data_IF_533708635056
#
_entry.id   IF_533708635056
#
_cell.length_a   1.000
_cell.length_b   1.000
_cell.length_c   1.000
_cell.angle_alpha   90.00
_cell.angle_beta   90.00
_cell.angle_gamma   90.00
#
_symmetry.space_group_name_H-M   'P 1'
#
loop_
_entity.id
_entity.type
_entity.pdbx_description
1 polymer ?
#
# COMPACT_ATOMS: atom_id res chain seq x y z
N UNK A 1 18.22 15.82 -19.21
CA UNK A 1 18.18 14.01 -18.50
C UNK A 1 16.62 13.25 -19.51
N UNK A 2 17.60 12.36 -20.11
CA UNK A 2 18.43 11.63 -20.69
C UNK A 2 17.52 10.75 -21.66
N UNK A 3 17.49 10.78 -23.18
CA UNK A 3 16.51 9.98 -24.18
C UNK A 3 16.78 9.06 -23.97
N UNK A 4 17.92 8.49 -23.22
CA UNK A 4 18.49 7.27 -22.94
C UNK A 4 18.02 6.29 -22.00
N UNK A 5 17.48 7.35 -20.60
CA UNK A 5 16.64 6.86 -20.00
C UNK A 5 15.17 6.46 -19.68
N UNK A 6 14.54 7.60 -20.79
CA UNK A 6 13.28 7.37 -21.32
C UNK A 6 13.25 6.04 -21.77
N UNK A 7 14.07 5.91 -23.29
CA UNK A 7 14.22 4.86 -23.82
C UNK A 7 14.16 3.71 -23.05
N UNK A 8 15.12 3.37 -22.21
CA UNK A 8 15.36 2.21 -21.31
C UNK A 8 14.11 2.04 -20.21
N UNK A 9 13.46 2.88 -19.58
CA UNK A 9 12.49 2.63 -19.02
C UNK A 9 11.44 2.38 -19.91
N UNK A 10 10.90 2.60 -21.40
CA UNK A 10 9.98 2.09 -22.09
C UNK A 10 10.12 0.55 -22.68
N UNK A 11 11.65 0.41 -22.96
CA UNK A 11 12.04 -1.13 -22.58
C UNK A 11 11.43 -1.98 -21.89
N UNK A 12 11.89 -1.73 -20.70
CA UNK A 12 11.21 -2.49 -19.33
C UNK A 12 10.02 -2.65 -18.96
N UNK A 13 9.35 -1.88 -18.89
CA UNK A 13 7.86 -1.57 -19.48
C UNK A 13 7.12 -2.25 -20.44
N UNK A 14 7.54 -2.34 -21.66
CA UNK A 14 7.39 -3.18 -22.79
C UNK A 14 7.76 -4.85 -22.13
N UNK A 15 8.65 -4.69 -21.67
CA UNK A 15 9.46 -6.53 -21.69
C UNK A 15 8.72 -7.03 -20.33
N UNK A 16 8.31 -6.20 -18.97
CA UNK A 16 7.42 -6.43 -18.20
C UNK A 16 5.85 -6.21 -18.72
N UNK A 17 5.09 -5.80 -19.62
CA UNK A 17 3.99 -5.81 -20.11
C UNK A 17 3.63 -4.38 -19.28
N UNK A 18 3.84 -3.82 -18.75
CA UNK A 18 3.46 -2.31 -17.76
C UNK A 18 2.74 -1.18 -18.47
N UNK A 19 1.61 -1.05 -18.58
CA UNK A 19 1.14 -0.10 -19.24
C UNK A 19 1.70 0.86 -18.69
N UNK A 20 2.33 2.11 -19.24
CA UNK A 20 2.64 3.14 -18.14
C UNK A 20 2.11 4.39 -18.99
N UNK A 21 1.58 5.51 -18.24
CA UNK A 21 1.20 6.48 -18.89
C UNK A 21 2.25 7.51 -19.46
N UNK A 22 2.07 8.30 -20.66
CA UNK A 22 3.31 9.07 -20.61
C UNK A 22 3.27 10.27 -20.04
N UNK A 23 3.70 10.63 -18.67
CA UNK A 23 3.88 11.71 -18.08
C UNK A 23 5.61 11.85 -17.65
N UNK A 24 5.48 13.02 -16.99
CA UNK A 24 7.28 13.47 -16.35
C UNK A 24 7.30 12.52 -15.28
N UNK A 25 6.53 11.68 -15.02
CA UNK A 25 7.63 11.06 -14.07
C UNK A 25 7.68 9.72 -14.38
N UNK A 26 9.10 9.25 -13.52
CA UNK A 26 10.06 8.10 -14.09
C UNK A 26 9.97 7.00 -13.00
N UNK A 27 9.56 5.88 -13.65
CA UNK A 27 9.15 4.83 -12.98
C UNK A 27 10.89 3.98 -12.94
N UNK A 28 11.47 3.84 -12.22
CA UNK A 28 12.23 2.94 -11.26
C UNK A 28 11.98 1.66 -10.88
N UNK A 29 11.92 0.14 -11.60
CA UNK A 29 11.43 -0.86 -11.55
C UNK A 29 12.60 -1.66 -10.05
N UNK A 30 11.62 -2.40 -9.25
CA UNK A 30 12.54 -2.99 -8.48
C UNK A 30 12.15 -4.50 -8.39
N UNK A 31 12.62 -4.94 -7.49
CA UNK A 31 11.75 -6.60 -7.37
C UNK A 31 11.09 -6.39 -5.91
N UNK A 32 10.27 -7.42 -5.72
CA UNK A 32 9.56 -7.71 -4.60
C UNK A 32 10.80 -9.01 -3.90
N UNK A 33 10.48 -8.93 -2.28
CA UNK A 33 11.67 -9.54 -1.62
C UNK A 33 11.03 -10.90 -0.91
N UNK A 34 11.35 -11.94 -0.50
CA UNK A 34 11.16 -12.35 0.16
C UNK A 34 11.54 -13.14 1.26
N UNK A 35 11.50 -13.23 2.73
CA UNK A 35 12.65 -14.44 3.93
C UNK A 35 12.43 -15.79 2.50
N UNK A 36 13.69 -16.36 2.43
CA UNK A 36 14.45 -17.29 2.11
C UNK A 36 13.92 -18.66 4.01
N UNK A 37 14.14 -19.36 3.88
CA UNK A 37 14.71 -20.10 5.06
C UNK A 37 15.73 -20.17 5.81
N UNK A 38 16.76 -19.48 4.85
CA UNK A 38 17.84 -19.28 5.66
C UNK A 38 18.20 -17.90 6.35
N UNK A 39 17.09 -17.42 6.04
CA UNK A 39 16.77 -16.02 7.08
C UNK A 39 17.81 -15.20 6.36
N UNK A 40 17.55 -14.90 4.76
CA UNK A 40 17.99 -13.56 4.26
C UNK A 40 16.66 -13.31 3.27
N UNK A 41 16.40 -11.87 2.78
CA UNK A 41 15.58 -11.17 1.86
C UNK A 41 16.55 -11.42 0.47
N UNK A 42 15.98 -12.28 -0.07
CA UNK A 42 15.88 -12.55 -1.54
C UNK A 42 15.01 -12.44 -2.85
N UNK A 43 15.34 -11.66 -4.11
CA UNK A 43 14.56 -11.37 -4.81
C UNK A 43 13.92 -12.61 -4.69
N UNK A 44 12.14 -12.11 -4.72
CA UNK A 44 10.92 -13.38 -5.14
C UNK A 44 10.80 -13.21 -6.52
N UNK A 45 11.26 -14.09 -7.39
CA UNK A 45 10.98 -15.02 -8.66
C UNK A 45 9.14 -15.76 -8.47
N UNK A 46 8.19 -15.16 -9.06
CA UNK A 46 7.19 -16.40 -9.77
C UNK A 46 7.76 -17.31 -9.87
N UNK A 47 7.40 -18.54 -9.27
CA UNK A 47 7.84 -19.93 -10.04
C UNK A 47 7.08 -19.82 -11.12
N UNK A 48 7.06 -20.36 -12.31
CA UNK A 48 6.47 -20.34 -13.31
C UNK A 48 5.65 -22.06 -13.25
N UNK A 49 4.56 -21.73 -12.57
CA UNK A 49 4.01 -22.88 -11.93
C UNK A 49 4.06 -23.86 -13.82
N UNK A 50 4.75 -25.00 -13.69
CA UNK A 50 4.69 -25.71 -14.68
C UNK A 50 3.05 -26.12 -15.37
N UNK A 51 2.65 -26.24 -16.14
CA UNK A 51 1.37 -26.42 -17.06
C UNK A 51 0.91 -27.92 -16.27
N UNK A 52 0.29 -27.92 -15.13
CA UNK A 52 -0.86 -28.97 -14.74
C UNK A 52 -2.07 -28.56 -14.62
N UNK A 53 -2.74 -29.06 -15.34
CA UNK A 53 -4.36 -29.11 -15.43
C UNK A 53 -5.42 -29.47 -14.24
N UNK A 54 -5.29 -28.28 -13.27
CA UNK A 54 -6.17 -28.45 -11.97
C UNK A 54 -7.11 -28.62 -12.35
N UNK A 55 -7.60 -29.82 -11.55
CA UNK A 55 -8.89 -29.88 -11.24
C UNK A 55 -10.27 -28.91 -10.26
N UNK A 56 -11.12 -28.27 -11.63
CA UNK A 56 -11.90 -27.52 -11.41
C UNK A 56 -12.58 -28.13 -10.22
N UNK A 57 -12.51 -27.57 -8.74
CA UNK A 57 -13.33 -27.43 -7.57
C UNK A 57 -14.31 -26.51 -7.50
N UNK A 58 -15.36 -25.95 -7.48
CA UNK A 58 -16.62 -24.95 -7.60
C UNK A 58 -16.21 -24.44 -6.43
N UNK A 59 -15.19 -24.09 -5.86
CA UNK A 59 -15.00 -22.82 -4.82
C UNK A 59 -15.34 -21.50 -4.71
N UNK A 60 -15.93 -20.96 -4.65
CA UNK A 60 -15.91 -19.11 -4.91
C UNK A 60 -14.64 -18.32 -4.60
N UNK A 61 -14.29 -18.00 -5.49
CA UNK A 61 -13.18 -16.95 -5.51
C UNK A 61 -13.03 -15.74 -4.71
N UNK A 62 -12.23 -15.65 -3.98
CA UNK A 62 -12.32 -14.22 -3.06
C UNK A 62 -12.31 -12.94 -3.62
N UNK A 63 -13.23 -12.74 -4.34
CA UNK A 63 -13.49 -11.25 -4.85
C UNK A 63 -13.22 -10.12 -4.11
N UNK A 64 -12.53 -10.29 -3.34
CA UNK A 64 -12.19 -9.02 -2.28
C UNK A 64 -10.64 -9.03 -1.87
N UNK A 65 -10.48 -8.11 -1.27
CA UNK A 65 -8.82 -7.69 -0.96
C UNK A 65 -9.28 -6.64 -0.07
N UNK A 66 -8.45 -7.15 1.22
CA UNK A 66 -8.34 -6.23 2.62
C UNK A 66 -7.30 -5.44 2.56
N UNK A 67 -7.14 -4.22 2.11
CA UNK A 67 -6.02 -3.12 2.15
C UNK A 67 -5.59 -2.63 3.49
N UNK A 68 -4.71 -2.68 4.30
CA UNK A 68 -4.62 -1.44 5.21
C UNK A 68 -3.61 0.20 4.65
N UNK A 69 -3.88 0.78 4.95
CA UNK A 69 -3.10 1.67 4.78
C UNK A 69 -2.51 2.58 6.58
N UNK A 70 -1.02 2.77 6.39
CA UNK A 70 -0.95 3.46 7.97
C UNK A 70 0.46 4.20 7.33
N UNK A 71 0.32 5.55 8.30
CA UNK A 71 1.74 6.63 8.54
C UNK A 71 2.05 6.02 9.78
N UNK A 72 3.05 5.53 9.99
CA UNK A 72 3.86 5.13 11.15
C UNK A 72 4.66 5.64 12.00
N UNK A 73 4.97 7.13 11.07
CA UNK A 73 5.47 8.21 12.08
C UNK A 73 6.98 8.21 12.25
N UNK A 74 8.03 8.30 11.21
CA UNK A 74 9.46 8.38 11.42
C UNK A 74 10.28 8.82 12.15
N UNK A 75 9.57 10.21 13.07
CA UNK A 75 10.03 11.03 13.84
C UNK A 75 9.88 11.00 15.24
N UNK A 76 8.86 10.07 15.94
CA UNK A 76 8.61 9.90 17.38
C UNK A 76 9.65 8.66 17.60
N UNK A 77 9.87 8.90 18.73
CA UNK A 77 10.84 7.85 19.58
C UNK A 77 9.89 6.57 19.73
N UNK A 78 11.17 5.68 20.53
CA UNK A 78 10.70 4.83 20.89
C UNK A 78 10.13 3.43 19.56
N UNK A 79 10.70 3.61 18.36
CA UNK A 79 10.66 3.20 17.04
C UNK A 79 10.79 1.90 17.29
N UNK A 80 12.00 0.85 17.78
CA UNK A 80 11.04 -0.52 18.39
C UNK A 80 10.05 -1.17 18.23
N UNK A 81 9.58 -0.85 19.74
CA UNK A 81 8.87 -1.04 20.33
C UNK A 81 6.89 -0.48 19.85
N UNK A 82 7.27 0.69 18.91
CA UNK A 82 6.24 1.06 18.26
C UNK A 82 5.25 0.34 17.54
N UNK A 83 6.96 0.11 16.30
CA UNK A 83 6.65 -0.85 15.06
C UNK A 83 6.27 -2.48 15.52
N UNK A 84 6.99 -2.57 16.41
CA UNK A 84 6.89 -4.61 17.31
C UNK A 84 5.42 -4.29 17.60
N UNK A 85 4.82 -3.68 18.23
CA UNK A 85 2.85 -2.88 18.88
C UNK A 85 2.13 -2.95 17.07
N UNK A 86 2.69 -1.90 16.40
CA UNK A 86 2.04 -1.89 14.94
C UNK A 86 1.96 -3.61 14.46
N UNK A 87 3.06 -4.05 14.41
CA UNK A 87 3.08 -5.67 13.74
C UNK A 87 2.26 -6.47 14.17
N UNK A 88 2.03 -6.46 15.59
CA UNK A 88 1.54 -7.66 16.51
C UNK A 88 0.28 -7.10 16.38
N UNK A 89 -0.53 -5.72 16.48
CA UNK A 89 -1.80 -5.49 15.98
C UNK A 89 -2.11 -6.12 14.55
N UNK A 90 -1.62 -5.48 13.34
CA UNK A 90 -1.86 -5.96 12.23
C UNK A 90 -2.13 -7.32 12.07
N UNK A 91 -0.81 -8.47 12.61
CA UNK A 91 -1.05 -9.77 12.56
C UNK A 91 -2.12 -10.43 13.38
N UNK A 92 -2.84 -9.77 14.36
CA UNK A 92 -4.27 -10.24 15.01
C UNK A 92 -5.42 -9.89 14.05
N UNK A 93 -5.29 -8.65 13.36
CA UNK A 93 -6.40 -8.38 12.88
C UNK A 93 -7.68 -9.84 12.19
N UNK A 94 -8.82 -9.23 12.15
CA UNK A 94 -9.86 -9.93 11.26
C UNK A 94 -10.58 -9.49 10.68
N UNK A 95 -10.90 -9.57 9.34
CA UNK A 95 -10.53 -10.21 8.56
C UNK A 95 -8.62 -9.87 8.16
N UNK A 96 -8.19 -11.27 8.05
CA UNK A 96 -6.69 -11.03 7.34
C UNK A 96 -6.49 -10.06 6.79
N UNK A 97 -5.32 -9.23 6.67
CA UNK A 97 -4.78 -7.73 6.08
C UNK A 97 -3.89 -8.98 4.88
N UNK A 98 -4.43 -8.50 3.25
CA UNK A 98 -3.59 -8.88 2.20
C UNK A 98 -2.51 -8.12 1.77
N UNK A 99 -2.82 -6.17 2.35
CA UNK A 99 -1.86 -5.95 1.42
C UNK A 99 -1.77 -4.63 2.17
N UNK A 100 -0.25 -4.35 3.01
CA UNK A 100 -0.25 -3.45 3.71
C UNK A 100 0.81 -2.13 3.16
N UNK A 101 0.44 -1.09 3.08
CA UNK A 101 0.77 -0.02 2.66
C UNK A 101 1.28 1.41 4.13
N UNK A 102 2.69 1.32 3.92
CA UNK A 102 3.33 2.00 4.88
C UNK A 102 3.89 3.12 4.53
N UNK A 103 3.52 4.53 5.56
CA UNK A 103 4.16 5.52 4.47
C UNK A 103 5.04 5.83 6.49
N UNK A 104 6.00 6.64 5.84
CA UNK A 104 7.06 7.27 7.00
C UNK A 104 7.60 5.85 7.28
N UNK A 105 8.01 5.23 6.89
CA UNK A 105 8.99 4.15 7.38
C UNK A 105 10.27 4.81 7.59
N UNK A 106 10.96 4.93 8.70
CA UNK A 106 12.40 4.95 8.89
C UNK A 106 13.11 3.92 8.95
N UNK A 107 14.80 4.53 8.80
CA UNK A 107 15.78 3.33 8.50
C UNK A 107 15.58 2.20 9.82
N UNK A 108 15.56 2.68 11.05
CA UNK A 108 15.32 1.70 12.13
C UNK A 108 13.87 0.79 11.83
N UNK A 109 12.70 1.36 11.48
CA UNK A 109 11.55 1.09 11.72
C UNK A 109 11.48 -0.37 10.44
N UNK A 110 12.30 0.07 9.30
CA UNK A 110 12.37 -0.75 7.99
C UNK A 110 13.39 -2.21 8.87
N UNK A 111 14.66 -1.93 9.28
CA UNK A 111 15.06 -2.78 10.42
C UNK A 111 14.13 -3.89 10.84
N UNK A 112 13.45 -3.09 11.72
CA UNK A 112 12.82 -3.85 12.75
C UNK A 112 11.28 -4.65 11.77
N UNK A 113 10.72 -3.96 10.86
CA UNK A 113 10.06 -4.87 10.13
C UNK A 113 10.79 -5.91 9.13
N UNK A 114 11.96 -5.72 8.80
CA UNK A 114 12.64 -7.00 7.80
C UNK A 114 13.15 -7.81 9.08
N UNK A 115 13.07 -7.81 10.22
CA UNK A 115 13.83 -8.15 11.48
C UNK A 115 12.86 -9.22 12.00
N UNK A 116 10.99 -8.64 11.87
CA UNK A 116 10.48 -9.41 12.69
C UNK A 116 10.29 -10.87 11.93
N UNK A 117 10.12 -11.99 12.60
CA UNK A 117 9.56 -13.38 12.36
C UNK A 117 7.71 -13.39 11.70
N UNK A 118 7.03 -12.63 12.31
CA UNK A 118 5.99 -12.58 11.53
C UNK A 118 5.67 -12.35 9.89
N UNK A 119 6.45 -11.32 9.74
CA UNK A 119 6.86 -10.66 9.18
C UNK A 119 7.47 -11.25 7.73
N UNK A 120 8.54 -11.73 8.23
CA UNK A 120 9.75 -12.91 7.34
C UNK A 120 8.63 -13.84 6.96
N UNK A 121 8.06 -14.77 7.80
CA UNK A 121 7.23 -15.87 7.53
C UNK A 121 5.76 -15.46 6.63
N UNK A 122 5.09 -14.28 6.90
CA UNK A 122 3.99 -14.37 6.09
C UNK A 122 3.90 -13.40 5.24
N UNK A 123 4.79 -12.79 4.80
CA UNK A 123 4.99 -11.50 3.77
C UNK A 123 5.52 -10.92 3.09
N UNK A 124 5.84 -11.02 1.66
CA UNK A 124 6.80 -10.38 0.37
C UNK A 124 6.62 -8.51 1.00
N UNK A 125 7.93 -8.42 0.51
CA UNK A 125 8.07 -7.04 1.03
C UNK A 125 8.60 -5.99 -0.07
N UNK A 126 8.47 -4.97 -0.66
CA UNK A 126 8.42 -4.38 -1.72
C UNK A 126 10.48 -3.76 -1.69
N UNK A 127 10.93 -3.93 0.08
CA UNK A 127 12.09 -3.55 0.14
C UNK A 127 12.70 -4.49 0.90
N UNK A 128 14.31 -4.65 0.69
CA UNK A 128 15.47 -5.51 1.68
C UNK A 128 16.20 -4.31 2.48
N UNK A 129 16.24 -3.48 2.03
CA UNK A 129 17.32 -2.54 2.55
C UNK A 129 16.39 -0.72 2.50
N UNK A 130 17.51 -0.20 2.42
CA UNK A 130 17.33 1.63 2.22
C UNK A 130 17.33 2.37 0.67
N UNK A 131 18.18 1.32 -0.12
CA UNK A 131 18.98 1.88 -1.04
C UNK A 131 18.50 2.41 -1.81
N UNK A 132 16.95 2.29 -1.95
CA UNK A 132 15.83 2.51 -2.91
C UNK A 132 15.29 3.95 -2.71
N UNK A 133 15.55 4.25 -1.56
CA UNK A 133 15.46 5.45 -0.92
C UNK A 133 16.18 7.32 -1.14
N UNK A 134 17.20 6.74 -1.32
CA UNK A 134 18.83 7.82 -2.04
C UNK A 134 18.44 8.22 -0.66
N UNK A 135 18.33 10.12 -0.36
CA UNK A 135 18.63 10.87 0.36
C UNK A 135 17.32 10.84 1.31
N UNK A 136 16.35 10.14 1.22
CA UNK A 136 15.13 10.37 2.25
C UNK A 136 15.67 9.37 3.35
N UNK A 137 15.23 10.42 5.18
CA UNK A 137 15.49 9.49 5.83
C UNK A 137 14.45 8.64 6.38
N UNK A 138 13.21 8.21 5.68
CA UNK A 138 11.96 7.41 5.54
C UNK A 138 11.44 7.12 4.37
N UNK A 139 10.69 6.33 3.49
CA UNK A 139 10.34 6.14 2.31
C UNK A 139 8.69 5.34 2.69
N UNK A 140 8.48 4.71 1.43
CA UNK A 140 6.73 4.45 1.81
C UNK A 140 7.29 2.72 1.36
N UNK A 141 7.04 1.82 2.24
CA UNK A 141 6.98 0.76 1.95
C UNK A 141 5.33 -0.33 1.65
N UNK A 142 5.75 -1.28 1.00
CA UNK A 142 4.41 -2.24 0.51
C UNK A 142 4.56 -3.34 1.00
N UNK A 143 4.14 -4.28 1.77
CA UNK A 143 3.75 -5.58 2.18
C UNK A 143 2.63 -6.32 1.47
N UNK A 144 2.72 -7.54 0.78
CA UNK A 144 1.73 -8.60 0.25
C UNK A 144 2.03 -9.42 1.11
N UNK A 145 0.67 -9.98 1.35
CA UNK A 145 0.75 -11.91 2.04
C UNK A 145 1.23 -12.66 1.49
N UNK A 146 1.61 -13.63 1.63
CA UNK A 146 2.50 -14.63 0.84
C UNK A 146 0.81 -15.52 0.50
N UNK A 147 -0.21 -15.89 1.85
CA UNK A 147 -1.16 -16.94 1.55
C UNK A 147 -1.85 -16.53 0.09
N UNK A 148 -1.59 -14.89 0.18
CA UNK A 148 -3.00 -14.78 -0.83
C UNK A 148 -1.98 -14.74 -1.90
N UNK A 149 -0.96 -14.30 -2.12
CA UNK A 149 -0.34 -14.28 -3.31
C UNK A 149 0.84 -15.38 -3.76
N UNK A 150 1.54 -16.19 -3.17
CA UNK A 150 1.99 -17.04 -3.62
C UNK A 150 1.13 -18.79 -3.53
N UNK A 151 1.63 -19.32 -4.87
CA UNK A 151 0.75 -20.46 -5.11
C UNK A 151 0.67 -21.80 -4.20
N UNK A 152 -0.31 -21.63 -3.97
CA UNK A 152 -0.54 -23.17 -2.58
C UNK A 152 -0.83 -24.55 -3.46
N UNK A 153 0.24 -25.14 -3.70
CA UNK A 153 0.40 -26.37 -3.91
C UNK A 153 -1.10 -27.56 -3.92
N UNK A 154 -1.35 -27.49 -2.68
CA UNK A 154 -2.35 -28.17 -2.10
C UNK A 154 -3.90 -27.50 -2.04
N UNK A 155 -4.29 -26.46 -2.18
CA UNK A 155 -5.60 -26.34 -2.40
C UNK A 155 -5.47 -25.90 -4.18
N UNK A 156 -4.82 -25.42 -4.33
CA UNK A 156 -4.96 -25.28 -6.19
C UNK A 156 -5.67 -23.71 -6.49
N UNK A 157 -6.44 -23.16 -4.94
CA UNK A 157 -6.84 -21.62 -5.62
C UNK A 157 -5.86 -20.71 -4.96
N UNK A 158 -5.48 -19.99 -6.35
CA UNK A 158 -4.62 -18.59 -6.18
C UNK A 158 -5.76 -17.93 -7.22
N UNK A 159 -6.14 -16.87 -6.36
CA UNK A 159 -7.11 -16.00 -7.37
C UNK A 159 -5.91 -14.74 -7.52
N UNK A 160 -5.13 -14.91 -6.80
CA UNK A 160 -3.80 -13.45 -7.58
C UNK A 160 -3.14 -13.81 -7.74
N UNK A 161 -1.71 -13.27 -8.11
CA UNK A 161 -0.74 -12.91 -8.46
C UNK A 161 0.13 -11.64 -8.28
N UNK A 162 1.49 -11.71 -8.23
CA UNK A 162 2.15 -10.48 -8.03
C UNK A 162 2.48 -10.17 -9.13
N UNK A 163 2.38 -8.90 -9.97
CA UNK A 163 3.15 -8.56 -10.85
C UNK A 163 4.17 -7.75 -10.83
N UNK A 164 4.68 -7.07 -11.43
CA UNK A 164 6.02 -5.88 -11.22
C UNK A 164 5.83 -4.93 -10.19
N UNK A 165 6.81 -4.27 -9.47
CA UNK A 165 6.65 -3.38 -8.50
C UNK A 165 7.72 -2.10 -9.10
N UNK A 166 7.71 -0.68 -8.83
CA UNK A 166 8.54 0.43 -8.86
C UNK A 166 8.07 1.59 -8.10
N UNK A 167 9.09 2.48 -8.14
CA UNK A 167 8.53 3.55 -7.69
C UNK A 167 8.93 4.99 -8.63
N UNK A 168 7.60 5.55 -8.71
CA UNK A 168 6.93 6.16 -9.75
C UNK A 168 7.39 7.86 -9.41
N UNK A 169 8.53 8.73 -9.86
CA UNK A 169 9.51 9.79 -9.52
C UNK A 169 8.44 10.81 -9.68
N UNK A 170 7.66 11.80 -9.19
CA UNK A 170 7.09 12.67 -9.50
C UNK A 170 7.78 14.36 -8.93
N UNK A 171 7.34 15.43 -9.64
CA UNK A 171 7.78 16.78 -8.76
C UNK A 171 7.40 16.51 -7.31
N UNK A 172 8.45 16.53 -6.44
CA UNK A 172 8.21 16.88 -4.76
C UNK A 172 8.94 17.98 -4.21
N UNK A 173 8.49 19.05 -3.27
CA UNK A 173 9.28 19.27 -2.32
C UNK A 173 10.10 18.45 -1.21
N UNK A 174 9.53 17.19 -1.17
CA UNK A 174 10.14 16.55 0.37
C UNK A 174 10.72 14.92 -0.38
N UNK A 175 11.03 15.20 -2.00
CA UNK A 175 11.45 13.70 -2.73
C UNK A 175 10.71 12.80 -2.60
N UNK A 176 9.11 13.12 -2.35
CA UNK A 176 8.50 12.11 -2.23
C UNK A 176 8.43 11.35 -3.49
N UNK A 177 7.86 9.72 -3.31
CA UNK A 177 7.34 8.94 -4.73
C UNK A 177 6.36 7.85 -4.14
N UNK A 178 5.57 8.24 -5.46
CA UNK A 178 4.43 6.61 -5.66
C UNK A 178 5.52 5.18 -5.65
N UNK A 179 5.36 4.28 -4.82
CA UNK A 179 5.38 3.29 -4.60
C UNK A 179 4.50 2.78 -5.40
N UNK A 180 4.47 2.13 -6.49
CA UNK A 180 3.34 1.41 -7.46
C UNK A 180 3.93 0.04 -7.80
N UNK A 181 2.47 -0.88 -7.43
CA UNK A 181 2.81 -2.27 -8.16
C UNK A 181 1.63 -2.53 -8.59
N UNK A 182 1.32 -3.85 -9.71
CA UNK A 182 0.66 -4.53 -10.32
C UNK A 182 0.05 -5.66 -9.49
N UNK A 183 -0.88 -6.34 -9.60
CA UNK A 183 -1.56 -7.68 -9.50
C UNK A 183 -2.31 -7.84 -10.13
N UNK A 184 -2.26 -9.92 -10.75
CA UNK A 184 -3.45 -10.31 -11.75
C UNK A 184 -4.26 -10.91 -10.96
N UNK A 185 -5.39 -10.52 -10.72
CA UNK A 185 -6.43 -11.13 -10.31
C UNK A 185 -7.27 -12.52 -10.89
N UNK A 186 -7.05 -13.64 -10.80
CA UNK A 186 -7.96 -14.65 -11.83
C UNK A 186 -9.32 -14.40 -11.59
N UNK A 187 -10.35 -14.38 -12.60
CA UNK A 187 -11.56 -14.60 -12.77
C UNK A 187 -12.07 -15.96 -13.31
N UNK A 188 -12.74 -16.74 -12.31
CA UNK A 188 -13.85 -17.88 -13.69
C UNK A 188 -14.90 -17.31 -13.86
N UNK A 189 -14.31 -17.46 -15.89
CA UNK A 189 -15.58 -16.98 -16.65
C UNK A 189 -16.85 -18.07 -16.11
N UNK A 190 -17.76 -17.48 -15.73
CA UNK A 190 -18.99 -18.62 -16.07
C UNK A 190 -19.21 -19.89 -17.03
N UNK A 191 -19.49 -21.11 -17.00
CA UNK A 191 -18.94 -22.15 -17.57
C UNK A 191 -19.52 -22.25 -18.57
N UNK A 192 -19.98 -21.65 -19.53
CA UNK A 192 -20.43 -21.02 -20.85
C UNK A 192 -20.13 -20.77 -21.70
N UNK A 193 -18.89 -21.68 -22.29
CA UNK A 193 -18.51 -21.53 -23.75
C UNK A 193 -16.96 -21.01 -23.65
N UNK A 194 -16.38 -22.44 -23.07
CA UNK A 194 -14.52 -22.97 -23.15
C UNK A 194 -13.61 -21.88 -23.53
N UNK A 195 -13.89 -20.66 -22.80
CA UNK A 195 -12.81 -19.59 -22.30
C UNK A 195 -11.54 -19.84 -21.70
N UNK A 196 -10.69 -19.65 -21.81
CA UNK A 196 -9.45 -19.58 -20.70
C UNK A 196 -9.77 -18.87 -20.02
N UNK A 197 -9.27 -18.78 -18.35
CA UNK A 197 -9.65 -17.64 -17.48
C UNK A 197 -9.12 -16.61 -17.98
N UNK A 198 -9.36 -15.73 -17.52
CA UNK A 198 -9.38 -14.23 -17.41
C UNK A 198 -8.43 -13.63 -16.80
N UNK A 199 -7.16 -13.16 -16.42
CA UNK A 199 -6.66 -12.47 -15.87
C UNK A 199 -6.98 -10.72 -15.56
N UNK A 200 -7.14 -10.08 -14.85
CA UNK A 200 -7.51 -8.62 -14.56
C UNK A 200 -6.34 -8.37 -14.18
N UNK A 201 -5.33 -7.22 -14.62
CA UNK A 201 -4.50 -6.33 -14.18
C UNK A 201 -5.18 -5.78 -13.10
N UNK A 202 -4.93 -5.28 -11.75
CA UNK A 202 -5.12 -4.38 -10.45
C UNK A 202 -3.99 -3.34 -10.37
N UNK A 203 -3.90 -2.25 -10.53
CA UNK A 203 -2.66 -1.51 -10.05
C UNK A 203 -2.78 -1.37 -8.56
N UNK A 204 -1.92 -0.87 -7.62
CA UNK A 204 -1.95 -0.76 -6.76
C UNK A 204 -0.45 0.20 -6.12
N UNK A 205 -1.30 1.50 -5.47
CA UNK A 205 -0.25 2.62 -5.40
C UNK A 205 -0.40 2.85 -3.92
N UNK A 206 0.96 2.78 -3.23
CA UNK A 206 1.14 3.52 -1.76
C UNK A 206 1.94 4.80 -2.53
N UNK A 207 1.26 5.82 -1.68
CA UNK A 207 1.62 7.35 -1.48
C UNK A 207 2.11 8.07 -0.69
N UNK A 208 2.67 8.65 -0.16
CA UNK A 208 2.93 10.04 1.05
C UNK A 208 3.09 11.10 0.21
N UNK A 209 2.14 12.36 0.15
CA UNK A 209 2.37 13.15 -0.81
C UNK A 209 2.81 14.66 0.08
N UNK A 210 3.15 15.68 -1.13
CA UNK A 210 3.66 16.77 -0.14
C UNK A 210 3.33 16.99 1.39
N UNK A 211 4.46 16.92 2.13
CA UNK A 211 3.52 17.75 3.15
C UNK A 211 3.50 19.03 3.57
N UNK A 212 2.85 19.88 4.48
CA UNK A 212 2.62 21.35 4.41
C UNK A 212 1.43 22.11 3.76
N UNK A 213 1.55 23.44 4.06
CA UNK A 213 0.59 24.45 2.86
C UNK A 213 1.22 25.00 2.47
N UNK A 214 2.32 24.68 1.46
CA UNK A 214 3.36 25.39 1.11
C UNK A 214 2.46 25.80 -0.54
N UNK A 215 2.74 26.95 -0.81
CA UNK A 215 2.48 27.86 -1.95
C UNK A 215 3.63 27.89 -3.01
N UNK A 216 3.47 27.39 -4.33
CA UNK A 216 2.08 26.76 -5.37
C UNK A 216 2.73 25.32 -4.51
N UNK A 217 1.66 24.45 -4.30
CA UNK A 217 1.16 23.47 -4.12
C UNK A 217 1.60 22.13 -4.92
N UNK A 218 2.55 21.30 -4.78
CA UNK A 218 2.61 19.75 -5.66
C UNK A 218 1.69 18.75 -5.96
N UNK A 219 1.28 18.69 -4.49
CA UNK A 219 -0.23 17.64 -4.55
C UNK A 219 -1.42 17.34 -5.74
N UNK A 220 -1.84 18.52 -6.15
CA UNK A 220 -2.09 18.35 -7.72
C UNK A 220 -1.61 17.77 -8.62
N UNK A 221 -0.34 18.29 -8.81
CA UNK A 221 0.54 17.55 -9.83
C UNK A 221 0.34 16.09 -9.60
N UNK A 222 1.19 15.68 -8.28
CA UNK A 222 1.19 14.06 -8.07
C UNK A 222 0.25 13.66 -7.99
N UNK A 223 -1.00 14.01 -7.68
CA UNK A 223 -2.48 12.99 -7.84
C UNK A 223 -2.94 13.02 -9.59
N UNK A 224 -2.69 13.72 -10.26
CA UNK A 224 -2.64 13.76 -11.65
C UNK A 224 -1.48 12.38 -12.12
N UNK A 225 -0.46 12.48 -11.95
CA UNK A 225 0.13 11.67 -12.18
C UNK A 225 0.29 10.07 -11.18
N UNK A 226 -0.25 9.52 -10.26
CA UNK A 226 -0.91 8.77 -9.97
C UNK A 226 -2.24 8.12 -10.55
N UNK A 227 -2.90 9.42 -10.47
CA UNK A 227 -4.46 8.74 -11.13
C UNK A 227 -4.14 8.44 -12.44
N UNK A 228 -3.49 8.65 -13.37
CA UNK A 228 -2.87 8.74 -14.65
C UNK A 228 -2.64 7.04 -14.95
N UNK A 229 -1.11 6.69 -13.81
CA UNK A 229 -1.05 5.32 -13.92
C UNK A 229 -2.03 4.44 -13.82
N UNK A 230 -2.54 4.60 -12.94
CA UNK A 230 -4.08 3.49 -11.99
C UNK A 230 -5.27 3.76 -13.67
N UNK A 231 -5.55 4.66 -14.12
CA UNK A 231 -6.17 5.21 -15.68
C UNK A 231 -5.90 4.23 -16.77
N UNK A 232 -4.20 4.07 -17.09
CA UNK A 232 -3.46 3.19 -17.98
C UNK A 232 -3.38 2.01 -17.63
N UNK A 233 -3.50 1.37 -15.91
CA UNK A 233 -4.05 -0.06 -16.11
C UNK A 233 -5.48 -1.01 -16.04
N UNK A 234 -6.36 0.56 -16.53
CA UNK A 234 -7.93 0.08 -16.55
C UNK A 234 -8.68 -0.13 -15.34
N UNK A 235 -8.16 -0.39 -14.26
CA UNK A 235 -8.67 -0.28 -12.69
C UNK A 235 -7.36 -0.03 -11.92
N UNK A 236 -7.72 0.18 -10.82
CA UNK A 236 -6.57 0.40 -9.38
C UNK A 236 -7.12 0.86 -8.26
N UNK A 237 -6.12 1.28 -6.87
CA UNK A 237 -6.54 1.66 -6.03
C UNK A 237 -5.25 2.66 -5.80
N UNK A 238 -5.24 4.20 -5.33
CA UNK A 238 -3.92 4.66 -4.73
C UNK A 238 -4.33 4.78 -3.03
N UNK A 239 -3.61 3.99 -2.08
CA UNK A 239 -3.80 4.87 -0.66
C UNK A 239 -2.89 5.20 -0.12
N UNK A 240 -2.87 5.64 1.41
CA UNK A 240 -1.56 6.53 1.84
C UNK A 240 -2.40 7.95 2.76
N UNK A 241 -0.81 8.94 2.54
CA UNK A 241 -1.41 9.97 3.40
C UNK A 241 -1.07 11.08 1.94
N UNK A 242 -2.33 11.64 2.01
CA UNK A 242 -2.47 12.59 0.89
C UNK A 242 -2.29 14.07 1.64
N UNK A 243 -1.89 14.51 2.49
CA UNK A 243 -1.87 15.60 3.54
C UNK A 243 -2.03 17.03 2.96
N UNK A 244 -3.68 16.55 2.66
CA UNK A 244 -5.04 17.63 2.08
C UNK A 244 -4.78 18.34 3.16
N UNK A 245 -3.85 19.45 3.45
CA UNK A 245 -4.08 20.90 4.12
C UNK A 245 -4.24 22.03 3.49
N UNK A 246 -4.71 22.46 2.32
CA UNK A 246 -4.92 23.47 1.64
C UNK A 246 -6.19 23.41 0.69
N UNK A 247 -7.00 24.41 0.84
CA UNK A 247 -8.76 24.04 0.33
C UNK A 247 -8.85 23.14 -0.72
N UNK A 248 -7.54 23.62 -1.98
CA UNK A 248 -7.43 23.03 -3.01
C UNK A 248 -7.34 21.43 -3.21
N UNK A 249 -6.84 20.90 -1.96
CA UNK A 249 -6.68 19.22 -1.97
C UNK A 249 -8.07 18.58 -1.47
N UNK A 250 -8.89 19.31 -1.68
CA UNK A 250 -10.57 18.37 -1.20
C UNK A 250 -10.86 18.17 -2.48
N UNK A 251 -10.39 18.72 -3.64
CA UNK A 251 -11.18 18.20 -4.67
C UNK A 251 -10.65 17.54 -5.74
N UNK A 252 -9.31 17.12 -4.80
CA UNK A 252 -8.54 16.37 -5.92
C UNK A 252 -8.42 14.70 -6.49
N UNK A 253 -9.02 14.39 -5.36
CA UNK A 253 -9.84 12.79 -6.23
C UNK A 253 -10.78 12.72 -7.20
N UNK A 254 -11.23 13.72 -6.93
CA UNK A 254 -12.93 13.87 -8.07
C UNK A 254 -12.37 14.48 -9.51
N UNK A 255 -11.12 15.77 -9.09
CA UNK A 255 -10.88 16.06 -10.14
C UNK A 255 -9.84 14.60 -11.09
N UNK A 256 -9.64 14.02 -10.42
CA UNK A 256 -8.90 13.07 -11.28
C UNK A 256 -9.28 11.83 -11.61
N UNK A 257 -10.50 11.87 -11.53
CA UNK A 257 -11.50 10.42 -11.93
C UNK A 257 -11.47 9.44 -10.49
N UNK A 258 -11.05 9.48 -9.98
CA UNK A 258 -11.32 8.66 -8.58
C UNK A 258 -12.08 8.48 -7.66
N UNK A 259 -12.54 7.49 -6.94
CA UNK A 259 -13.64 7.81 -6.02
C UNK A 259 -12.97 7.53 -4.91
N UNK A 260 -13.18 8.46 -3.84
CA UNK A 260 -12.71 8.37 -2.50
C UNK A 260 -13.94 7.58 -1.60
N UNK A 261 -13.23 6.31 -1.23
CA UNK A 261 -13.88 4.90 -0.55
C UNK A 261 -14.53 5.54 0.79
N UNK A 262 -13.39 6.28 1.60
CA UNK A 262 -14.73 6.83 3.07
C UNK A 262 -15.82 7.74 2.15
N UNK A 263 -15.53 8.52 1.68
CA UNK A 263 -16.26 9.55 1.01
C UNK A 263 -18.25 9.07 0.28
N UNK A 264 -17.88 7.64 -0.27
CA UNK A 264 -19.25 7.05 -0.45
C UNK A 264 -19.38 5.78 0.69
N UNK A 265 -18.91 5.37 1.25
CA UNK A 265 -18.86 4.43 2.19
C UNK A 265 -19.64 5.08 3.41
N UNK A 266 -19.29 6.27 3.69
CA UNK A 266 -19.00 6.72 5.38
C UNK A 266 -19.34 8.24 5.12
N UNK A 267 -20.05 8.87 4.48
CA UNK A 267 -20.66 10.38 4.23
C UNK A 267 -20.88 11.57 5.19
N UNK A 268 -21.17 10.13 6.18
CA UNK A 268 -21.74 11.38 7.78
C UNK A 268 -20.82 11.50 8.41
N UNK A 269 -19.15 10.68 8.18
CA UNK A 269 -18.14 10.29 9.41
C UNK A 269 -17.11 11.39 8.54
N UNK A 270 -16.61 12.28 9.29
CA UNK A 270 -15.54 13.22 8.70
C UNK A 270 -14.40 12.17 8.84
N UNK A 271 -14.30 11.21 8.92
CA UNK A 271 -13.10 10.35 9.41
C UNK A 271 -11.51 10.94 9.43
N UNK A 272 -11.85 11.20 10.83
CA UNK A 272 -10.56 11.87 10.70
C UNK A 272 -9.39 10.56 11.14
N UNK A 273 -8.20 10.92 10.47
CA UNK A 273 -6.98 9.83 10.45
C UNK A 273 -5.50 10.50 11.67
N UNK A 274 -5.66 12.09 11.63
CA UNK A 274 -4.81 12.51 12.65
C UNK A 274 -5.35 13.49 13.12
N UNK A 275 -4.79 14.12 14.64
CA UNK A 275 -4.58 15.13 15.22
C UNK A 275 -6.09 14.24 16.10
N UNK A 276 -6.29 13.51 16.36
CA UNK A 276 -7.99 13.28 17.50
C UNK A 276 -7.48 13.13 18.52
N UNK A 277 -6.61 12.79 19.07
CA UNK A 277 -6.16 13.25 20.15
C UNK A 277 -5.80 14.77 21.01
N UNK A 278 -6.36 15.44 20.13
CA UNK A 278 -5.70 17.01 20.13
C UNK A 278 -4.67 17.43 20.72
N UNK A 279 -3.28 16.43 20.47
CA UNK A 279 -2.25 16.49 21.05
C UNK A 279 -1.69 17.55 19.94
N UNK A 280 -1.91 17.89 18.79
CA UNK A 280 -1.40 18.43 17.47
C UNK A 280 -2.24 20.05 17.37
N UNK A 281 -1.08 20.77 16.92
CA UNK A 281 -1.39 21.96 17.01
C UNK A 281 -2.74 23.07 15.79
N UNK A 282 -3.15 21.96 15.07
CA UNK A 282 -3.95 22.01 14.23
C UNK A 282 -5.13 21.53 14.33
N UNK A 283 -6.60 21.12 13.69
CA UNK A 283 -7.72 20.90 14.30
C UNK A 283 -7.43 19.16 14.19
N UNK A 284 -8.57 18.62 13.67
CA UNK A 284 -8.31 17.03 13.35
C UNK A 284 -8.28 16.81 11.90
N UNK A 285 -7.88 16.30 11.12
CA UNK A 285 -7.99 16.22 9.59
C UNK A 285 -8.45 14.84 9.35
N UNK A 286 -8.59 14.68 7.99
CA UNK A 286 -8.29 13.32 7.51
C UNK A 286 -7.76 13.22 6.26
N UNK A 287 -6.40 13.16 6.76
CA UNK A 287 -5.04 12.84 5.85
C UNK A 287 -4.89 11.68 5.01
N UNK A 288 -4.89 10.69 5.75
CA UNK A 288 -5.03 9.47 5.04
C UNK A 288 -6.07 8.80 4.28
N UNK A 289 -6.22 8.47 2.82
CA UNK A 289 -7.03 8.54 1.92
C UNK A 289 -6.90 7.26 1.33
N UNK A 290 -8.30 6.66 0.85
CA UNK A 290 -8.00 5.15 -0.26
C UNK A 290 -9.02 5.82 -1.41
N UNK A 291 -8.37 5.91 -2.59
CA UNK A 291 -9.12 6.46 -3.61
C UNK A 291 -9.15 4.88 -4.54
N UNK A 292 -10.42 4.74 -5.63
CA UNK A 292 -10.49 3.53 -6.41
C UNK A 292 -10.61 4.48 -7.72
N UNK A 293 -10.82 3.46 -9.13
CA UNK A 293 -11.07 3.87 -10.45
C UNK A 293 -11.17 2.41 -10.88
N UNK A 294 -12.19 1.84 -11.29
CA UNK A 294 -12.84 0.71 -11.88
C UNK A 294 -13.14 -0.53 -11.00
N UNK A 295 -13.06 -0.35 -9.69
CA UNK A 295 -13.23 -1.13 -8.45
C UNK A 295 -14.08 -0.29 -7.70
N UNK A 296 -14.69 -1.72 -6.59
CA UNK A 296 -15.83 -1.24 -5.73
C UNK A 296 -15.64 -1.51 -4.29
N UNK A 297 -15.30 -0.60 -3.02
CA UNK A 297 -14.83 -0.15 -1.73
C UNK A 297 -16.16 -0.93 -1.04
N UNK A 298 -16.28 -2.38 -0.25
CA UNK A 298 -17.04 -2.91 0.05
C UNK A 298 -17.50 -2.33 1.67
N UNK A 299 -15.91 -2.26 2.41
CA UNK A 299 -15.71 -1.51 3.53
C UNK A 299 -14.77 -0.78 4.31
N UNK A 300 -14.92 0.59 5.05
CA UNK A 300 -13.79 1.35 4.96
C UNK A 300 -14.32 1.75 6.74
N UNK A 301 -12.80 1.10 7.48
CA UNK A 301 -12.97 1.91 9.12
C UNK A 301 -11.72 2.10 9.45
N UNK A 302 -11.27 3.32 10.62
CA UNK A 302 -9.84 3.57 11.15
C UNK A 302 -9.99 2.76 12.39
N UNK A 303 -8.30 2.30 12.32
CA UNK A 303 -7.66 1.72 13.32
C UNK A 303 -6.74 3.03 14.08
N UNK A 304 -7.61 2.82 15.32
CA UNK A 304 -6.95 3.75 16.34
C UNK A 304 -5.36 3.63 17.18
N UNK A 305 -4.25 3.86 16.50
CA UNK A 305 -3.24 3.74 17.20
C UNK A 305 -3.52 3.30 19.08
N UNK A 306 -3.05 2.16 19.74
CA UNK A 306 -2.30 2.13 20.83
C UNK A 306 -1.03 2.67 20.95
N UNK A 307 -1.00 2.54 21.98
CA UNK A 307 0.06 3.19 23.20
C UNK A 307 0.91 1.98 23.25
N UNK A 308 2.19 2.46 23.91
CA UNK A 308 3.46 0.81 23.66
C UNK A 308 2.44 0.44 24.87
N UNK A 309 2.87 -0.81 25.23
CA UNK A 309 2.78 -1.59 26.55
C UNK A 309 1.05 -1.60 26.65
N UNK A 310 0.39 -1.41 25.85
CA UNK A 310 -1.15 -1.37 25.99
C UNK A 310 -1.78 -2.70 25.35
N UNK A 311 -1.26 -3.34 24.23
CA UNK A 311 -1.90 -4.52 23.61
C UNK A 311 -1.62 -5.90 24.61
N UNK A 312 -1.01 -6.01 25.84
CA UNK A 312 -1.00 -6.96 27.14
C UNK A 312 -1.81 -6.69 27.74
N UNK A 313 -2.17 -5.44 28.36
CA UNK A 313 -2.81 -5.30 29.50
C UNK A 313 -4.01 -4.47 29.15
N UNK A 314 -5.55 -5.09 29.60
CA UNK A 314 -6.36 -4.70 29.49
C UNK A 314 -6.91 -3.88 30.36
N UNK A 315 -6.10 -2.69 30.56
CA UNK A 315 -6.58 -1.53 31.35
C UNK A 315 -5.91 -0.17 30.89
N UNK A 316 -6.75 0.92 30.48
CA UNK A 316 -6.63 2.32 30.49
C UNK A 316 -5.55 2.35 31.64
N UNK A 317 -4.14 2.63 31.12
CA UNK A 317 -3.36 3.19 31.76
C UNK A 317 -3.30 4.88 32.16
N UNK A 318 -3.72 5.88 33.08
CA UNK A 318 -3.39 7.14 33.16
C UNK A 318 -2.13 7.78 32.39
N UNK A 319 -2.73 8.94 31.52
CA UNK A 319 -1.18 9.20 30.84
C UNK A 319 0.15 9.16 31.40
N UNK A 320 1.12 8.75 31.37
CA UNK A 320 2.60 8.95 31.83
C UNK A 320 2.99 9.62 31.06
N UNK A 321 4.16 10.14 31.38
CA UNK A 321 5.24 11.05 30.73
C UNK A 321 5.69 9.85 29.56
N UNK A 322 6.01 8.68 29.59
CA UNK A 322 6.35 7.69 28.55
C UNK A 322 5.48 7.41 27.63
N UNK A 323 4.12 7.91 27.69
CA UNK A 323 2.82 7.48 27.15
C UNK A 323 3.18 7.52 25.18
N UNK A 324 3.84 7.04 24.65
CA UNK A 324 3.85 6.89 22.92
C UNK A 324 3.01 6.33 22.68
N UNK A 325 2.25 7.04 21.78
CA UNK A 325 1.26 6.45 20.88
C UNK A 325 2.29 5.51 19.28
N UNK A 326 1.47 4.61 18.82
CA UNK A 326 2.49 3.98 17.93
C UNK A 326 2.52 4.87 16.85
N UNK A 327 1.55 5.52 16.67
CA UNK A 327 1.63 6.62 15.37
C UNK A 327 0.83 7.61 15.88
N UNK A 328 1.28 9.26 15.48
CA UNK A 328 0.29 10.05 15.40
C UNK A 328 -0.73 10.17 14.33
N UNK A 329 -1.01 9.02 13.37
CA UNK A 329 -1.78 8.53 12.38
C UNK A 329 -2.72 7.37 13.19
N UNK A 330 -4.18 7.60 12.45
CA UNK A 330 -5.06 6.15 12.21
C UNK A 330 -4.84 5.77 11.34
N UNK A 331 -4.71 3.82 11.58
CA UNK A 331 -4.54 3.48 10.27
C UNK A 331 -6.34 3.48 9.46
N UNK A 332 -6.17 3.32 8.33
CA UNK A 332 -7.22 2.66 7.12
C UNK A 332 -7.21 1.26 6.74
N UNK A 333 -8.35 0.74 7.30
CA UNK A 333 -8.71 -0.60 6.86
C UNK A 333 -9.72 -0.82 5.74
N UNK A 334 -9.21 -1.00 5.06
CA UNK A 334 -10.54 -0.51 3.10
C UNK A 334 -10.60 -2.37 2.34
N UNK A 335 -11.69 -2.42 2.34
CA UNK A 335 -12.01 -3.83 2.01
C UNK A 335 -12.45 -2.92 0.34
N UNK A 336 -11.61 -4.06 -0.66
CA UNK A 336 -11.87 -3.72 -1.86
C UNK A 336 -12.48 -5.12 -2.96
N UNK A 337 -13.25 -5.02 -3.25
CA UNK A 337 -14.14 -5.73 -4.59
C UNK A 337 -13.59 -5.85 -5.95
N UNK A 338 -12.58 -6.57 -6.25
CA UNK A 338 -12.00 -7.21 -7.58
C UNK A 338 -12.79 -7.62 -8.93
#
# INVERSE_FOLDING_TARGET
MDFLKRAQTRFISWTKQVPLPFTEAYPEFQLWRHCDPVQKWVPWIPTQSSNTSAKSTSAECPSQLVLLTWNIDATSSQTQERVTEIITFITSLDPQVDIIFFQEVSKPALQQILGDSRIRLSWISSECDDTAWRKQSFATVTLMSKARFTPNTESGMNNASLGPIWRARYPSRFDRDALCCDIFALFSSDSKLGSNPSSTRVRLINVHLDSLPIQPSFRPRQISIISSYIHSAGCGVVAGDFNPVLEEDNALIDKNHLTDAWGILRSEDPGYTWGVDGDQPFPPNRLDKVAVAGLTPSSIETLQPGRIGTLGSGSQKAKSPEDVPWSDHHGLLCSIKL
#
